data_IF_055539258702
#
_entry.id   IF_055539258702
#
_cell.length_a   1.000
_cell.length_b   1.000
_cell.length_c   1.000
_cell.angle_alpha   90.00
_cell.angle_beta   90.00
_cell.angle_gamma   90.00
#
_symmetry.space_group_name_H-M   'P 1'
#
loop_
_entity.id
_entity.type
_entity.pdbx_description
1 polymer ?
#
# COMPACT_ATOMS: atom_id res chain seq x y z
N UNK A 1 10.98 16.97 -13.38
CA UNK A 1 9.35 16.93 -14.18
C UNK A 1 9.14 18.33 -14.61
N UNK A 2 8.16 18.37 -15.30
CA UNK A 2 7.63 20.00 -15.31
C UNK A 2 6.79 20.27 -14.89
N UNK A 3 6.33 19.66 -13.67
CA UNK A 3 5.24 20.11 -12.58
C UNK A 3 6.32 21.28 -11.61
N UNK A 4 7.73 20.57 -11.26
CA UNK A 4 8.19 21.36 -10.81
C UNK A 4 9.59 21.89 -10.76
N UNK A 5 9.53 22.30 -12.56
CA UNK A 5 10.61 23.17 -13.02
C UNK A 5 11.65 22.46 -12.92
N UNK A 6 12.96 23.03 -12.43
CA UNK A 6 14.30 22.63 -12.64
C UNK A 6 14.63 21.88 -10.78
N UNK A 7 13.41 22.02 -10.00
CA UNK A 7 13.76 21.76 -8.87
C UNK A 7 14.03 20.63 -8.23
N UNK A 8 13.44 19.32 -8.82
CA UNK A 8 14.17 18.10 -9.03
C UNK A 8 14.80 17.31 -9.76
N UNK A 9 15.41 18.52 -10.75
CA UNK A 9 16.71 18.19 -11.15
C UNK A 9 17.62 16.91 -10.51
N UNK A 10 18.14 16.01 -11.39
CA UNK A 10 19.01 15.05 -10.52
C UNK A 10 20.18 14.73 -12.19
N UNK A 11 21.19 14.67 -11.58
CA UNK A 11 22.23 14.16 -12.30
C UNK A 11 22.33 12.71 -12.03
N UNK A 12 22.94 12.11 -13.43
CA UNK A 12 22.96 10.45 -13.43
C UNK A 12 23.95 9.77 -14.37
N UNK A 13 25.05 8.96 -13.24
CA UNK A 13 25.97 9.41 -14.31
C UNK A 13 25.84 7.53 -14.83
N UNK A 14 25.72 7.13 -16.31
CA UNK A 14 25.39 5.89 -17.12
C UNK A 14 26.69 5.15 -16.82
N UNK A 15 26.58 3.99 -16.84
CA UNK A 15 27.23 2.89 -16.89
C UNK A 15 27.21 1.73 -18.27
N UNK A 16 28.80 1.66 -18.50
CA UNK A 16 28.32 1.04 -19.72
C UNK A 16 28.33 -0.84 -19.43
N UNK A 17 27.51 -1.24 -20.48
CA UNK A 17 27.69 -2.40 -20.32
C UNK A 17 28.58 -3.27 -21.22
N UNK A 18 28.58 -4.74 -20.87
CA UNK A 18 29.41 -5.54 -22.01
C UNK A 18 29.11 -5.46 -23.39
N UNK A 19 28.07 -5.10 -23.93
CA UNK A 19 27.69 -4.97 -25.51
C UNK A 19 28.46 -4.02 -26.16
N UNK A 20 29.05 -3.05 -25.22
CA UNK A 20 29.52 -2.00 -25.48
C UNK A 20 28.48 -0.41 -25.06
N UNK A 21 27.05 -0.38 -25.25
CA UNK A 21 26.06 0.38 -25.01
C UNK A 21 26.33 1.03 -23.48
N UNK A 22 25.54 2.58 -22.86
CA UNK A 22 25.29 2.97 -22.02
C UNK A 22 24.02 2.65 -21.40
N UNK A 23 24.08 2.15 -19.98
CA UNK A 23 22.10 2.63 -19.29
C UNK A 23 22.48 2.89 -18.35
N UNK A 24 21.31 3.92 -18.16
CA UNK A 24 20.77 4.75 -16.43
C UNK A 24 19.81 4.45 -16.51
N UNK A 25 19.32 3.90 -14.75
CA UNK A 25 18.09 4.17 -14.44
C UNK A 25 17.82 5.07 -13.53
N UNK A 26 16.45 6.12 -14.07
CA UNK A 26 16.24 7.25 -13.88
C UNK A 26 15.20 6.44 -12.95
N UNK A 27 14.54 6.81 -11.43
CA UNK A 27 13.73 6.60 -10.48
C UNK A 27 13.04 7.98 -9.97
N UNK A 28 11.75 7.82 -10.54
CA UNK A 28 10.98 9.23 -9.68
C UNK A 28 11.47 9.07 -8.46
N UNK A 29 11.55 8.37 -7.68
CA UNK A 29 11.87 8.68 -6.39
C UNK A 29 12.91 9.96 -5.68
N UNK A 30 13.80 9.94 -7.14
CA UNK A 30 15.04 10.78 -6.66
C UNK A 30 14.38 12.57 -7.31
N UNK A 31 12.89 11.94 -7.90
CA UNK A 31 12.20 13.46 -8.17
C UNK A 31 11.24 13.27 -7.29
N UNK A 32 11.37 13.35 -6.04
CA UNK A 32 10.06 14.01 -5.38
C UNK A 32 8.91 12.70 -5.35
N UNK A 33 9.11 11.98 -6.16
CA UNK A 33 8.16 11.01 -6.69
C UNK A 33 7.06 11.53 -7.81
N UNK A 34 7.47 12.84 -8.85
CA UNK A 34 6.81 13.86 -9.18
C UNK A 34 6.33 12.80 -10.50
N UNK A 35 4.82 13.04 -10.77
CA UNK A 35 4.63 12.66 -12.31
C UNK A 35 4.65 13.36 -13.64
N UNK A 36 4.16 12.58 -14.90
CA UNK A 36 3.61 13.89 -15.62
C UNK A 36 5.38 14.10 -16.72
N UNK A 37 5.85 14.75 -17.29
CA UNK A 37 6.49 14.40 -18.38
C UNK A 37 8.15 15.37 -17.78
N UNK A 38 8.60 14.17 -18.08
CA UNK A 38 10.26 14.26 -17.88
C UNK A 38 11.25 14.58 -18.88
N UNK A 39 12.01 16.06 -19.05
CA UNK A 39 12.96 15.98 -19.70
C UNK A 39 13.97 15.07 -19.19
N UNK A 40 14.99 14.70 -20.21
CA UNK A 40 16.04 13.70 -20.17
C UNK A 40 17.31 14.66 -20.98
N UNK A 41 18.09 14.93 -20.22
CA UNK A 41 19.41 15.63 -21.81
C UNK A 41 20.78 14.54 -21.05
N UNK A 42 21.48 14.22 -22.25
CA UNK A 42 22.46 13.42 -22.17
C UNK A 42 23.64 14.23 -22.97
N UNK A 43 24.40 14.21 -21.91
CA UNK A 43 25.81 14.64 -22.51
C UNK A 43 27.11 13.61 -22.17
N UNK A 44 27.76 14.06 -23.11
CA UNK A 44 29.36 13.39 -22.63
C UNK A 44 30.15 14.15 -21.99
N UNK A 45 31.05 13.79 -21.41
CA UNK A 45 32.08 14.64 -20.20
C UNK A 45 33.56 13.55 -21.01
N UNK A 46 33.91 15.24 -21.81
CA UNK A 46 35.25 14.91 -22.63
C UNK A 46 36.67 14.77 -21.11
N UNK A 47 37.55 14.08 -21.97
CA UNK A 47 38.52 14.42 -21.32
C UNK A 47 39.28 15.26 -20.61
N UNK A 48 39.30 16.84 -21.16
CA UNK A 48 39.24 17.83 -20.15
C UNK A 48 38.39 18.40 -19.61
N UNK A 49 37.14 17.27 -18.99
CA UNK A 49 36.45 17.76 -17.99
C UNK A 49 35.20 18.53 -18.67
N UNK A 50 35.07 18.90 -20.18
CA UNK A 50 34.46 19.40 -20.50
C UNK A 50 32.76 19.15 -21.12
N UNK A 51 31.62 19.88 -21.41
CA UNK A 51 30.46 18.70 -21.29
C UNK A 51 29.76 19.01 -22.76
N UNK A 52 29.57 18.01 -23.50
CA UNK A 52 28.81 17.99 -24.81
C UNK A 52 27.43 17.47 -24.94
N UNK A 53 26.65 18.17 -25.12
CA UNK A 53 25.26 17.86 -25.58
C UNK A 53 25.22 17.19 -26.65
N UNK A 54 24.61 15.89 -25.98
CA UNK A 54 24.47 14.58 -27.07
C UNK A 54 22.99 14.61 -28.04
N UNK A 55 21.97 14.84 -26.68
CA UNK A 55 20.49 14.79 -27.23
C UNK A 55 19.88 15.02 -26.28
N UNK A 56 19.07 14.96 -25.97
CA UNK A 56 17.66 15.63 -25.46
C UNK A 56 16.15 14.37 -25.77
N UNK A 57 15.19 13.97 -24.48
CA UNK A 57 14.25 13.28 -25.15
C UNK A 57 13.21 13.42 -23.89
N UNK A 58 12.14 13.09 -24.15
CA UNK A 58 10.92 13.68 -22.79
C UNK A 58 10.53 12.04 -22.95
N UNK A 59 9.39 11.79 -21.24
CA UNK A 59 8.34 10.40 -21.15
C UNK A 59 7.92 11.28 -20.26
N UNK A 60 6.71 10.84 -20.47
CA UNK A 60 5.56 10.60 -19.68
C UNK A 60 5.96 9.68 -18.56
N UNK A 61 5.81 10.04 -17.35
CA UNK A 61 5.69 9.29 -15.75
C UNK A 61 4.82 9.17 -15.28
N UNK A 62 4.02 8.37 -15.33
CA UNK A 62 2.65 8.24 -14.58
C UNK A 62 3.09 6.69 -13.81
N UNK A 63 2.54 6.91 -12.69
CA UNK A 63 2.54 6.32 -11.67
C UNK A 63 1.16 5.44 -12.07
N UNK A 64 1.48 3.94 -12.62
CA UNK A 64 0.20 2.87 -12.96
C UNK A 64 -0.16 2.48 -11.73
N UNK A 65 -1.34 2.58 -10.79
CA UNK A 65 -1.90 2.09 -9.74
C UNK A 65 -0.93 2.83 -8.54
N UNK A 66 -0.84 4.44 -8.72
CA UNK A 66 -0.68 5.21 -7.38
C UNK A 66 -1.42 4.69 -6.55
N UNK A 67 -1.82 3.62 -5.79
CA UNK A 67 -2.51 3.38 -4.84
C UNK A 67 -2.74 4.39 -3.83
N UNK A 68 -3.68 5.48 -4.03
CA UNK A 68 -3.76 6.47 -3.16
C UNK A 68 -4.80 6.34 -2.14
N UNK A 69 -5.54 5.29 -2.37
CA UNK A 69 -6.85 4.63 -1.45
C UNK A 69 -5.99 3.75 -0.33
N UNK A 70 -6.46 3.56 1.23
CA UNK A 70 -6.09 2.38 2.03
C UNK A 70 -6.80 1.14 1.07
N UNK A 71 -6.31 0.64 1.24
CA UNK A 71 -7.25 -0.87 0.76
C UNK A 71 -7.66 -1.89 2.42
N UNK A 72 -8.93 -2.81 2.40
CA UNK A 72 -9.37 -3.41 3.65
C UNK A 72 -9.93 -5.32 2.92
N UNK A 73 -9.09 -5.84 3.30
CA UNK A 73 -10.14 -7.69 2.20
C UNK A 73 -9.57 -8.36 3.81
N UNK A 74 -11.02 -9.30 3.29
CA UNK A 74 -10.59 -10.51 4.44
C UNK A 74 -10.15 -11.58 3.21
N UNK A 75 -8.74 -12.35 3.97
CA UNK A 75 -8.34 -13.23 3.58
C UNK A 75 -8.03 -14.39 4.73
N UNK A 76 -7.98 -15.70 4.41
CA UNK A 76 -7.61 -16.67 4.82
C UNK A 76 -8.47 -17.32 5.91
N UNK A 77 -9.44 -17.51 4.78
CA UNK A 77 -10.84 -18.30 5.72
C UNK A 77 -10.90 -19.42 6.32
N UNK A 78 -10.61 -19.86 7.06
CA UNK A 78 -10.64 -21.04 7.52
C UNK A 78 -12.21 -21.63 8.60
N UNK A 79 -13.26 -22.02 7.80
CA UNK A 79 -14.43 -21.93 8.43
C UNK A 79 -14.41 -23.00 9.56
N UNK A 80 -13.52 -24.14 9.00
CA UNK A 80 -13.83 -24.68 10.40
C UNK A 80 -12.90 -24.86 11.75
N UNK A 81 -11.77 -23.64 12.01
CA UNK A 81 -11.11 -23.47 12.89
C UNK A 81 -11.44 -22.15 13.30
N UNK A 82 -13.07 -21.80 12.44
CA UNK A 82 -13.45 -20.65 13.35
C UNK A 82 -12.83 -19.26 13.05
N UNK A 83 -11.65 -18.96 12.07
CA UNK A 83 -10.68 -18.27 12.09
C UNK A 83 -10.83 -17.39 10.54
N UNK A 84 -10.70 -16.40 9.86
CA UNK A 84 -10.28 -14.84 9.07
C UNK A 84 -9.49 -14.23 9.45
N UNK A 85 -8.91 -13.69 8.05
CA UNK A 85 -8.29 -12.58 8.38
C UNK A 85 -8.55 -11.35 7.62
N UNK A 86 -8.54 -10.62 8.36
CA UNK A 86 -8.04 -8.45 7.93
C UNK A 86 -7.10 -8.11 7.72
N UNK A 87 -6.66 -7.96 6.40
CA UNK A 87 -5.66 -7.49 5.81
C UNK A 87 -6.25 -5.64 5.42
N UNK A 88 -5.35 -5.05 6.21
CA UNK A 88 -5.04 -3.42 5.43
C UNK A 88 -4.16 -2.90 5.34
N UNK A 89 -4.04 -2.45 4.09
CA UNK A 89 -2.82 -1.76 2.73
C UNK A 89 -2.60 -0.46 3.28
N UNK A 90 -1.96 0.51 3.70
CA UNK A 90 -1.82 1.42 3.86
C UNK A 90 -1.30 1.86 1.71
N UNK A 91 -1.90 2.30 1.18
CA UNK A 91 -1.58 2.96 -0.24
C UNK A 91 0.28 3.72 -0.02
N UNK A 92 1.19 3.58 -1.02
CA UNK A 92 2.53 4.42 -0.64
C UNK A 92 2.51 5.99 -0.88
N UNK A 93 0.92 5.93 -1.87
CA UNK A 93 1.10 7.48 -1.69
C UNK A 93 -0.09 8.03 -1.10
N UNK A 94 -0.66 7.43 -0.53
CA UNK A 94 -1.62 7.72 0.66
C UNK A 94 -1.37 8.48 1.97
N UNK A 95 -2.77 8.16 2.45
CA UNK A 95 -3.23 8.44 4.32
C UNK A 95 -2.04 8.16 5.16
N UNK A 96 -1.31 8.18 5.94
CA UNK A 96 -0.59 7.37 6.61
C UNK A 96 -1.71 7.04 8.13
N UNK A 97 -1.48 5.73 7.96
CA UNK A 97 -2.31 4.86 9.12
C UNK A 97 -1.77 4.90 10.41
N UNK A 98 -2.73 5.70 11.30
CA UNK A 98 -2.60 5.53 12.97
C UNK A 98 -2.42 4.62 13.69
N UNK A 99 -4.01 3.84 13.51
CA UNK A 99 -4.36 2.55 13.98
C UNK A 99 -5.70 1.72 13.36
N UNK A 100 -5.93 0.73 13.80
CA UNK A 100 -6.83 -0.19 12.97
C UNK A 100 -7.91 -1.06 13.89
N UNK A 101 -8.89 -0.62 13.99
CA UNK A 101 -10.12 -0.97 14.81
C UNK A 101 -11.27 -2.05 13.67
N UNK A 102 -11.14 -3.24 14.18
CA UNK A 102 -12.27 -3.94 13.30
C UNK A 102 -13.28 -4.69 14.63
N UNK A 103 -14.44 -4.51 13.87
CA UNK A 103 -16.09 -4.86 14.53
C UNK A 103 -16.21 -6.12 13.85
N UNK A 104 -16.26 -7.01 15.01
CA UNK A 104 -16.84 -8.54 14.24
C UNK A 104 -17.93 -9.15 14.70
N UNK A 105 -18.68 -9.53 14.76
CA UNK A 105 -20.18 -10.20 15.03
C UNK A 105 -20.78 -11.23 13.86
N UNK A 106 -21.47 -12.41 14.93
CA UNK A 106 -22.71 -12.91 14.44
C UNK A 106 -23.88 -13.31 14.75
N UNK A 107 -24.27 -12.46 15.76
CA UNK A 107 -25.60 -12.28 16.37
C UNK A 107 -26.27 -11.24 15.90
N UNK A 108 -28.18 -11.66 15.93
CA UNK A 108 -28.59 -10.28 15.58
C UNK A 108 -27.92 -8.94 16.98
N UNK A 109 -28.50 -7.71 17.10
CA UNK A 109 -28.13 -6.39 17.76
C UNK A 109 -26.52 -6.61 18.00
N UNK A 110 -25.96 -7.44 17.36
CA UNK A 110 -24.37 -7.34 18.25
C UNK A 110 -24.22 -8.29 19.54
N UNK A 111 -25.25 -9.01 19.31
CA UNK A 111 -24.81 -9.37 21.10
C UNK A 111 -23.50 -10.10 21.53
N UNK A 112 -22.74 -10.66 20.45
CA UNK A 112 -22.05 -10.96 20.46
C UNK A 112 -20.30 -10.49 19.98
N UNK A 113 -20.65 -8.99 19.80
CA UNK A 113 -19.94 -7.70 19.36
C UNK A 113 -18.67 -8.26 20.22
N UNK A 114 -17.25 -8.29 19.27
CA UNK A 114 -16.08 -8.62 19.87
C UNK A 114 -15.36 -7.11 18.70
N UNK A 115 -14.14 -6.65 19.51
CA UNK A 115 -13.26 -5.38 19.09
C UNK A 115 -11.73 -5.80 18.96
N UNK A 116 -11.41 -5.78 17.76
CA UNK A 116 -9.86 -5.95 17.46
C UNK A 116 -9.30 -4.63 17.25
N UNK A 117 -7.62 -4.63 18.04
CA UNK A 117 -6.87 -3.64 17.50
C UNK A 117 -5.11 -3.69 17.03
N UNK A 118 -4.98 -3.00 16.00
CA UNK A 118 -3.57 -3.27 15.62
C UNK A 118 -3.43 -1.62 15.53
N UNK A 119 -1.77 -1.52 15.88
CA UNK A 119 -1.11 -0.23 15.57
C UNK A 119 -0.17 -1.02 14.74
N UNK A 120 -0.49 -0.21 13.19
CA UNK A 120 0.61 -0.53 11.89
C UNK A 120 1.83 -0.22 11.97
N UNK A 121 3.11 -1.43 12.05
CA UNK A 121 4.64 -1.22 12.20
C UNK A 121 5.11 -0.72 10.56
N UNK A 122 4.17 -0.88 9.70
CA UNK A 122 4.41 -0.78 8.24
C UNK A 122 3.35 -0.57 7.11
N UNK A 123 3.33 -0.85 6.02
CA UNK A 123 2.37 -0.90 5.12
C UNK A 123 1.15 -1.84 4.88
N UNK A 124 1.34 -2.71 5.78
CA UNK A 124 0.39 -4.09 5.46
C UNK A 124 0.61 -4.28 6.81
N UNK A 125 -0.72 -4.45 7.42
CA UNK A 125 -1.31 -4.90 8.72
C UNK A 125 -2.73 -6.21 8.49
N UNK A 126 -2.57 -6.88 8.98
CA UNK A 126 -3.01 -8.36 9.27
C UNK A 126 -3.83 -8.43 10.87
N UNK A 127 -4.70 -8.66 11.30
CA UNK A 127 -5.66 -8.77 12.31
C UNK A 127 -6.45 -10.26 12.21
N UNK A 128 -6.42 -11.49 13.50
CA UNK A 128 -6.83 -12.56 13.22
C UNK A 128 -8.22 -12.14 14.30
N UNK A 129 -9.49 -12.42 13.14
CA UNK A 129 -10.31 -12.42 13.84
C UNK A 129 -10.89 -14.22 14.25
N UNK A 130 -11.28 -14.39 15.49
CA UNK A 130 -11.41 -15.93 15.76
C UNK A 130 -12.70 -16.10 16.47
N UNK A 131 -13.77 -16.84 16.07
CA UNK A 131 -14.92 -17.18 16.74
C UNK A 131 -14.62 -17.78 18.55
N UNK A 132 -13.40 -17.78 18.46
CA UNK A 132 -13.25 -18.31 19.94
C UNK A 132 -13.24 -16.62 20.98
N UNK A 133 -13.60 -15.54 20.34
CA UNK A 133 -13.64 -14.17 21.44
C UNK A 133 -14.72 -13.92 20.97
N UNK A 134 -15.97 -14.90 20.10
CA UNK A 134 -17.50 -14.49 19.89
C UNK A 134 -18.14 -15.79 20.67
N UNK A 135 -17.60 -16.71 21.38
CA UNK A 135 -18.28 -17.71 21.97
C UNK A 135 -18.57 -18.69 21.44
N UNK A 136 -16.96 -18.91 20.35
CA UNK A 136 -17.59 -20.67 19.55
C UNK A 136 -18.42 -20.78 18.51
N UNK A 137 -19.41 -19.36 18.38
CA UNK A 137 -20.54 -19.51 17.43
C UNK A 137 -20.71 -19.46 16.21
N UNK A 138 -21.37 -20.89 15.92
CA UNK A 138 -20.90 -20.59 14.41
C UNK A 138 -22.24 -19.85 13.53
N UNK A 139 -22.11 -19.33 12.41
CA UNK A 139 -22.35 -18.51 11.73
C UNK A 139 -22.16 -17.18 10.68
N UNK A 140 -22.54 -16.76 10.15
CA UNK A 140 -21.93 -15.32 9.27
C UNK A 140 -21.74 -14.08 10.16
N UNK A 141 -20.81 -13.81 9.91
CA UNK A 141 -19.63 -13.07 10.89
C UNK A 141 -19.64 -11.34 10.17
N UNK A 142 -20.27 -10.82 10.53
CA UNK A 142 -20.13 -9.42 9.76
C UNK A 142 -18.93 -8.47 10.22
N UNK A 143 -18.43 -8.04 9.56
CA UNK A 143 -16.55 -7.57 9.70
C UNK A 143 -16.54 -5.63 9.34
N UNK A 144 -16.44 -4.78 10.34
CA UNK A 144 -16.51 -3.66 10.18
C UNK A 144 -14.99 -3.14 10.14
N UNK A 145 -14.54 -2.38 9.16
CA UNK A 145 -13.27 -2.10 9.72
C UNK A 145 -12.61 -0.49 9.82
N UNK A 146 -12.32 0.25 11.09
CA UNK A 146 -12.30 1.68 10.81
C UNK A 146 -10.65 1.97 10.86
N UNK A 147 -10.31 2.53 10.13
CA UNK A 147 -8.94 3.62 9.91
C UNK A 147 -8.66 4.15 10.58
N UNK A 148 -8.06 4.80 11.64
CA UNK A 148 -7.89 5.73 12.27
C UNK A 148 -6.63 6.65 11.16
N UNK A 149 -6.12 7.67 10.92
CA UNK A 149 -5.32 8.08 10.19
C UNK A 149 -4.64 9.27 10.99
N UNK A 150 -3.51 9.37 11.02
CA UNK A 150 -2.55 10.41 11.51
C UNK A 150 -2.73 11.55 11.41
N UNK A 151 -3.83 11.98 10.29
CA UNK A 151 -4.25 12.98 10.01
C UNK A 151 -5.67 13.70 11.11
N UNK A 152 -5.88 12.90 11.67
CA UNK A 152 -7.14 12.90 12.89
C UNK A 152 -8.32 12.27 11.80
N UNK A 153 -8.37 12.28 10.59
CA UNK A 153 -9.45 11.45 9.86
C UNK A 153 -9.64 9.82 10.19
N UNK A 154 -11.14 9.49 10.10
CA UNK A 154 -11.34 7.86 10.02
C UNK A 154 -11.78 7.58 8.83
N UNK A 155 -11.92 6.30 8.57
CA UNK A 155 -12.43 5.81 7.41
C UNK A 155 -12.91 3.89 7.46
N UNK A 156 -14.21 4.05 7.20
CA UNK A 156 -15.16 2.91 7.24
C UNK A 156 -15.23 2.17 6.25
N UNK A 157 -14.82 0.64 6.43
CA UNK A 157 -14.69 -0.25 5.64
C UNK A 157 -15.86 -1.65 5.71
N UNK A 158 -17.02 -1.27 5.10
CA UNK A 158 -17.94 -2.75 5.69
C UNK A 158 -17.60 -3.91 4.39
N UNK A 159 -16.89 -4.96 5.11
CA UNK A 159 -16.50 -6.04 4.87
C UNK A 159 -17.23 -7.34 4.46
N UNK A 160 -18.45 -6.91 4.84
CA UNK A 160 -19.60 -7.99 4.76
C UNK A 160 -19.52 -9.09 5.21
N UNK A 161 -20.17 -10.16 5.25
CA UNK A 161 -20.00 -11.43 6.03
C UNK A 161 -19.10 -12.76 5.76
N UNK A 162 -19.01 -13.72 6.26
CA UNK A 162 -17.77 -14.56 6.68
C UNK A 162 -18.53 -15.92 7.07
N UNK A 163 -18.88 -16.94 6.50
CA UNK A 163 -18.97 -18.17 7.44
C UNK A 163 -18.36 -18.93 7.83
N UNK A 164 -18.35 -18.71 8.90
CA UNK A 164 -17.59 -19.84 10.51
C UNK A 164 -18.54 -20.67 10.87
N UNK A 165 -17.74 -22.31 11.29
CA UNK A 165 -18.34 -23.21 11.47
C UNK A 165 -17.61 -24.08 12.16
N UNK A 166 -17.02 -23.02 13.55
CA UNK A 166 -16.01 -23.90 14.23
C UNK A 166 -16.72 -25.09 14.86
N UNK A 167 -15.76 -26.35 14.54
CA UNK A 167 -15.99 -27.64 15.11
C UNK A 167 -15.69 -26.87 17.06
N UNK A 168 -16.72 -27.86 17.52
CA UNK A 168 -16.38 -27.67 18.78
C UNK A 168 -15.48 -28.68 19.14
N UNK A 169 -14.36 -28.23 19.97
CA UNK A 169 -13.31 -28.98 20.33
C UNK A 169 -13.63 -29.35 21.75
N UNK A 170 -13.81 -30.81 22.26
CA UNK A 170 -14.49 -31.50 23.20
C UNK A 170 -13.61 -31.58 24.06
#
# INVERSE_FOLDING_TARGET
SDKDGQDDLRWYEATRQANGDYKVSVKASDHKNSTGKYHIHLYYIQNDGSRVGVGTTTTEVEFRNAQTKTQAAIKNVNATNGTYTVAVDQAPQGRQIKNIRVAAWSKAHQENLYWYSATPTGMHTEITVSANNHGNEAGNYTTHVYVDYKDGGVEGFNLGQTALSPRNQK
#
